data_IF_056559013675
#
_entry.id   IF_056559013675
#
_cell.length_a   1.000
_cell.length_b   1.000
_cell.length_c   1.000
_cell.angle_alpha   90.00
_cell.angle_beta   90.00
_cell.angle_gamma   90.00
#
_symmetry.space_group_name_H-M   'P 1'
#
loop_
_entity.id
_entity.type
_entity.pdbx_description
1 polymer ?
#
# COMPACT_ATOMS: atom_id res chain seq x y z
N UNK A 1 -14.71 -5.45 43.93
CA UNK A 1 -15.76 -4.42 43.55
C UNK A 1 -15.83 -4.82 41.91
N UNK A 2 -17.29 -4.69 41.13
CA UNK A 2 -17.58 -5.41 39.88
C UNK A 2 -17.60 -3.96 39.31
N UNK A 3 -16.78 -3.13 38.28
CA UNK A 3 -16.41 -1.76 37.73
C UNK A 3 -17.47 -2.28 36.25
N UNK A 4 -18.64 -2.06 36.61
CA UNK A 4 -19.55 -1.95 35.06
C UNK A 4 -18.79 -1.32 34.22
N UNK A 5 -18.22 -1.91 33.65
CA UNK A 5 -17.91 -1.14 32.01
C UNK A 5 -19.10 -0.24 32.04
N UNK A 6 -20.00 0.91 32.09
CA UNK A 6 -20.78 1.58 31.96
C UNK A 6 -20.64 1.77 30.26
N UNK A 7 -21.82 1.43 29.26
CA UNK A 7 -21.71 1.33 27.89
C UNK A 7 -21.73 3.36 27.91
N UNK A 8 -20.19 3.44 27.96
CA UNK A 8 -20.28 4.70 27.42
C UNK A 8 -19.98 4.87 25.15
N UNK A 9 -20.37 6.01 25.04
CA UNK A 9 -20.53 5.59 23.37
C UNK A 9 -18.95 5.34 23.42
N UNK A 10 -18.76 4.84 22.23
CA UNK A 10 -17.72 4.23 21.77
C UNK A 10 -16.49 5.49 21.41
N UNK A 11 -17.20 6.63 20.97
CA UNK A 11 -16.64 7.62 20.79
C UNK A 11 -15.54 8.36 22.31
N UNK A 12 -16.03 7.63 23.84
CA UNK A 12 -15.62 8.26 24.79
C UNK A 12 -14.25 7.20 25.20
N UNK A 13 -13.85 6.29 24.50
CA UNK A 13 -12.94 5.27 25.12
C UNK A 13 -11.82 6.00 24.63
N UNK A 14 -10.74 6.28 25.58
CA UNK A 14 -9.91 6.84 25.31
C UNK A 14 -8.51 6.16 25.07
N UNK A 15 -7.17 6.10 24.27
CA UNK A 15 -6.74 4.98 23.97
C UNK A 15 -5.55 4.99 25.57
N UNK A 16 -5.35 6.20 26.05
CA UNK A 16 -4.15 6.33 26.97
C UNK A 16 -4.74 5.32 28.22
N UNK A 17 -6.16 5.57 28.41
CA UNK A 17 -6.79 4.68 29.56
C UNK A 17 -6.49 3.28 29.21
N UNK A 18 -6.78 2.51 27.96
CA UNK A 18 -7.12 1.45 27.86
C UNK A 18 -5.57 1.23 27.82
N UNK A 19 -4.42 1.98 27.53
CA UNK A 19 -3.09 1.27 28.01
C UNK A 19 -2.78 1.14 29.29
N UNK A 20 -2.92 2.26 29.68
CA UNK A 20 -2.84 2.62 31.50
C UNK A 20 -3.36 1.57 32.24
N UNK A 21 -4.94 0.52 31.77
CA UNK A 21 -5.88 -0.18 32.34
C UNK A 21 -4.52 -1.50 32.10
N UNK A 22 -3.89 -1.98 30.59
CA UNK A 22 -3.49 -2.65 30.65
C UNK A 22 -2.30 -3.07 31.18
N UNK A 23 -1.64 -1.83 31.55
CA UNK A 23 -0.04 -1.97 32.48
C UNK A 23 -0.28 -1.97 33.96
N UNK A 24 -1.67 -1.46 34.32
CA UNK A 24 -1.91 -1.57 35.87
C UNK A 24 -2.65 -2.77 35.98
N UNK A 25 -2.93 -3.72 35.07
CA UNK A 25 -3.87 -4.84 35.23
C UNK A 25 -3.06 -6.14 36.47
N UNK A 26 -3.75 -6.83 36.93
CA UNK A 26 -2.94 -7.11 38.26
C UNK A 26 -2.71 -8.67 38.16
N UNK A 27 -3.54 -9.29 36.84
CA UNK A 27 -2.57 -10.76 36.23
C UNK A 27 -2.72 -11.19 35.12
N UNK A 28 -2.74 -11.85 34.36
CA UNK A 28 -2.21 -11.81 32.82
C UNK A 28 -3.41 -11.99 32.20
N UNK A 29 -4.44 -12.80 32.70
CA UNK A 29 -5.65 -12.82 32.35
C UNK A 29 -6.66 -11.75 32.20
N UNK A 30 -6.32 -10.81 32.95
CA UNK A 30 -6.55 -9.52 33.19
C UNK A 30 -6.34 -8.62 31.84
N UNK A 31 -5.14 -8.85 31.78
CA UNK A 31 -4.45 -7.97 30.18
C UNK A 31 -4.61 -8.89 29.29
N UNK A 32 -4.81 -10.08 29.03
CA UNK A 32 -5.57 -10.45 27.93
C UNK A 32 -7.04 -10.39 26.98
N UNK A 33 -7.54 -9.88 28.89
CA UNK A 33 -9.04 -9.37 28.90
C UNK A 33 -9.16 -7.83 27.44
N UNK A 34 -8.32 -7.17 28.34
CA UNK A 34 -8.25 -5.87 28.31
C UNK A 34 -8.19 -5.67 26.23
N UNK A 35 -6.81 -6.14 26.01
CA UNK A 35 -6.43 -6.77 24.87
C UNK A 35 -7.25 -7.04 23.64
N UNK A 36 -7.78 -8.37 24.21
CA UNK A 36 -9.22 -8.54 23.24
C UNK A 36 -10.20 -8.00 23.27
N UNK A 37 -11.03 -7.17 23.96
CA UNK A 37 -11.97 -6.00 24.51
C UNK A 37 -11.60 -4.88 23.33
N UNK A 38 -10.01 -4.14 23.51
CA UNK A 38 -9.62 -3.44 22.23
C UNK A 38 -9.87 -4.01 20.69
N UNK A 39 -9.16 -4.91 20.58
CA UNK A 39 -9.40 -5.59 19.04
C UNK A 39 -10.73 -5.48 18.66
N UNK A 40 -11.65 -6.29 19.41
CA UNK A 40 -12.73 -6.30 19.45
C UNK A 40 -13.22 -4.87 19.08
N UNK A 41 -13.80 -4.13 19.81
CA UNK A 41 -13.79 -2.50 19.51
C UNK A 41 -13.02 -2.36 18.19
N UNK A 42 -11.95 -2.24 17.71
CA UNK A 42 -11.44 -2.21 17.03
C UNK A 42 -12.13 -2.70 15.61
N UNK A 43 -12.13 -3.90 15.39
CA UNK A 43 -12.77 -4.35 14.24
C UNK A 43 -14.17 -4.15 14.15
N UNK A 44 -15.33 -3.75 15.55
CA UNK A 44 -16.41 -3.38 15.12
C UNK A 44 -16.08 -2.27 14.71
N UNK A 45 -15.17 -1.00 14.74
CA UNK A 45 -15.36 0.38 14.17
C UNK A 45 -16.07 0.21 12.76
N UNK A 46 -16.98 1.45 12.21
CA UNK A 46 -17.38 1.96 11.12
C UNK A 46 -16.87 2.27 10.42
N UNK A 47 -15.35 2.68 10.55
CA UNK A 47 -14.56 3.09 9.43
C UNK A 47 -13.92 1.92 8.89
N UNK A 48 -15.06 0.87 8.02
CA UNK A 48 -14.47 0.28 7.23
C UNK A 48 -14.13 0.46 6.16
N UNK A 49 -13.25 -0.25 5.35
CA UNK A 49 -12.25 0.21 4.03
C UNK A 49 -13.76 -0.19 2.78
N UNK A 50 -13.56 0.76 1.69
CA UNK A 50 -15.02 0.55 1.02
C UNK A 50 -13.95 0.80 -0.38
N UNK A 51 -13.98 0.41 -1.39
CA UNK A 51 -13.74 0.36 -2.74
C UNK A 51 -14.21 1.05 -4.00
N UNK A 52 -13.65 2.45 -4.39
CA UNK A 52 -14.14 3.74 -4.93
C UNK A 52 -13.59 3.08 -6.63
N UNK A 53 -13.94 3.20 -7.43
CA UNK A 53 -13.78 3.79 -9.06
C UNK A 53 -13.82 5.50 -8.79
N UNK A 54 -12.75 6.13 -9.08
CA UNK A 54 -12.61 7.70 -9.43
C UNK A 54 -11.72 7.90 -10.76
N UNK A 55 -11.97 8.51 -11.37
CA UNK A 55 -12.02 9.30 -12.60
C UNK A 55 -11.21 10.04 -12.54
N UNK A 56 -10.02 10.56 -13.51
CA UNK A 56 -9.10 11.47 -13.60
C UNK A 56 -9.78 12.13 -14.82
N UNK A 57 -10.58 13.45 -14.82
CA UNK A 57 -11.00 14.02 -15.91
C UNK A 57 -11.10 15.37 -16.21
N UNK A 58 -11.00 15.82 -17.38
CA UNK A 58 -11.07 16.97 -18.34
C UNK A 58 -12.03 17.06 -19.41
N UNK A 59 -12.10 18.45 -19.48
CA UNK A 59 -13.11 18.77 -21.06
C UNK A 59 -12.60 19.34 -22.23
N UNK A 60 -12.90 18.89 -23.03
CA UNK A 60 -12.12 19.53 -24.30
C UNK A 60 -13.46 20.81 -24.55
N UNK A 61 -12.69 21.79 -24.91
CA UNK A 61 -13.57 22.88 -25.16
C UNK A 61 -14.25 22.39 -26.95
N UNK A 62 -15.75 22.89 -27.14
CA UNK A 62 -16.89 23.12 -27.72
C UNK A 62 -16.20 22.90 -29.25
N UNK A 63 -15.44 24.15 -29.40
CA UNK A 63 -14.79 24.66 -30.48
C UNK A 63 -14.09 24.10 -30.71
N UNK A 64 -13.24 23.32 -30.31
CA UNK A 64 -11.79 22.45 -30.13
C UNK A 64 -12.24 20.75 -30.86
N UNK A 65 -13.81 20.52 -30.59
CA UNK A 65 -14.39 19.27 -30.84
C UNK A 65 -14.65 18.50 -32.05
N UNK A 66 -14.75 19.82 -32.82
CA UNK A 66 -14.68 19.41 -34.68
C UNK A 66 -13.39 18.96 -35.19
N UNK A 67 -11.90 19.52 -34.71
CA UNK A 67 -10.81 19.15 -34.81
C UNK A 67 -10.63 17.66 -34.76
N UNK A 68 -9.36 17.16 -35.16
CA UNK A 68 -8.85 15.74 -35.16
C UNK A 68 -8.46 15.65 -33.69
N UNK A 69 -7.27 16.82 -33.82
CA UNK A 69 -6.63 16.79 -32.22
C UNK A 69 -7.62 16.87 -30.94
N UNK A 70 -8.94 17.25 -30.93
CA UNK A 70 -10.01 17.68 -30.20
C UNK A 70 -10.73 16.32 -29.75
N UNK A 71 -10.72 15.74 -30.75
CA UNK A 71 -11.72 14.38 -30.93
C UNK A 71 -10.88 13.12 -30.31
N UNK A 72 -9.59 13.02 -30.58
CA UNK A 72 -8.62 12.44 -29.72
C UNK A 72 -8.43 12.51 -28.28
N UNK A 73 -8.27 13.75 -27.56
CA UNK A 73 -8.64 13.93 -26.48
C UNK A 73 -9.39 13.79 -25.62
N UNK A 74 -10.63 14.32 -26.66
CA UNK A 74 -12.32 13.74 -26.17
C UNK A 74 -12.45 12.48 -25.94
N UNK A 75 -11.79 11.30 -26.40
CA UNK A 75 -11.85 10.02 -26.28
C UNK A 75 -10.97 9.61 -24.96
N UNK A 76 -10.26 10.53 -24.84
CA UNK A 76 -9.34 9.84 -23.12
C UNK A 76 -9.61 11.47 -22.06
N UNK A 77 -10.74 11.67 -22.25
CA UNK A 77 -11.12 12.83 -21.65
C UNK A 77 -11.91 12.45 -19.84
N UNK A 78 -12.07 11.07 -20.11
CA UNK A 78 -12.00 10.53 -18.56
C UNK A 78 -11.68 9.14 -18.63
N UNK A 79 -10.84 8.66 -17.34
CA UNK A 79 -9.86 7.72 -17.50
C UNK A 79 -10.06 7.25 -15.40
N UNK A 80 -10.55 6.18 -15.61
CA UNK A 80 -11.01 5.13 -14.51
C UNK A 80 -9.89 4.90 -13.49
N UNK A 81 -9.68 4.82 -12.41
CA UNK A 81 -8.97 3.73 -11.65
C UNK A 81 -9.66 3.59 -10.19
N UNK A 82 -9.07 2.61 -9.79
CA UNK A 82 -9.71 2.03 -8.45
C UNK A 82 -9.01 2.89 -6.93
N UNK A 83 -9.64 3.03 -5.96
CA UNK A 83 -9.33 3.70 -4.76
C UNK A 83 -9.91 3.70 -3.87
N UNK A 84 -9.28 3.55 -2.62
CA UNK A 84 -10.10 4.04 -1.22
C UNK A 84 -9.84 5.34 -0.83
N UNK A 85 -10.81 5.47 0.68
CA UNK A 85 -10.49 6.71 1.54
C UNK A 85 -9.10 6.57 1.82
N UNK A 86 -8.31 7.13 2.13
CA UNK A 86 -6.56 7.36 2.68
C UNK A 86 -7.34 8.13 4.21
N UNK A 87 -8.14 9.11 4.30
CA UNK A 87 -8.12 9.86 5.36
C UNK A 87 -9.37 9.56 5.96
N UNK A 88 -9.61 9.45 7.37
CA UNK A 88 -10.97 9.25 8.54
C UNK A 88 -11.10 11.33 8.71
N UNK A 89 -12.44 11.02 8.99
CA UNK A 89 -13.00 12.45 9.14
C UNK A 89 -12.78 12.74 10.57
N UNK A 90 -13.01 11.51 10.82
CA UNK A 90 -13.16 10.97 12.95
C UNK A 90 -11.73 11.33 13.27
N UNK A 91 -12.00 12.10 14.39
CA UNK A 91 -10.71 11.91 15.26
C UNK A 91 -10.13 11.19 16.58
N UNK A 92 -11.52 10.16 16.33
CA UNK A 92 -11.31 9.48 17.85
C UNK A 92 -9.73 8.22 17.60
N UNK A 93 -9.36 7.68 18.76
CA UNK A 93 -8.15 6.63 18.34
C UNK A 93 -8.48 5.75 17.85
N UNK A 94 -10.04 4.90 18.12
CA UNK A 94 -9.78 3.72 17.54
C UNK A 94 -10.36 3.80 15.94
N UNK A 95 -10.91 5.06 15.30
CA UNK A 95 -10.87 5.08 14.13
C UNK A 95 -9.72 5.63 13.08
N UNK A 96 -9.15 6.35 13.77
CA UNK A 96 -7.45 6.53 13.26
C UNK A 96 -6.77 5.32 13.11
N UNK A 97 -6.89 4.45 14.05
CA UNK A 97 -5.98 3.48 14.06
C UNK A 97 -6.47 2.46 12.84
N UNK A 98 -7.50 2.25 13.20
CA UNK A 98 -8.16 1.40 11.66
C UNK A 98 -7.92 1.84 10.67
N UNK A 99 -7.67 3.55 10.05
CA UNK A 99 -8.00 3.63 9.19
C UNK A 99 -6.31 3.60 8.74
N UNK A 100 -5.34 3.88 9.78
CA UNK A 100 -3.95 3.15 9.58
C UNK A 100 -3.67 1.95 9.39
N UNK A 101 -4.57 1.03 9.73
CA UNK A 101 -4.54 -0.62 9.64
C UNK A 101 -5.37 -0.24 8.22
N UNK A 102 -5.99 -0.13 7.10
CA UNK A 102 -6.88 0.02 6.32
C UNK A 102 -5.59 0.30 5.40
N UNK A 103 -4.91 1.12 5.77
CA UNK A 103 -3.87 2.27 4.87
C UNK A 103 -2.75 0.81 4.71
N UNK A 104 -2.22 0.19 5.67
CA UNK A 104 -1.40 -0.93 5.46
C UNK A 104 -1.61 -1.77 4.64
N UNK A 105 -3.09 -2.40 5.27
CA UNK A 105 -3.93 -3.30 3.68
C UNK A 105 -3.53 -2.79 2.42
N UNK A 106 -3.93 -1.70 2.23
CA UNK A 106 -4.25 -1.30 0.80
C UNK A 106 -2.80 -1.40 0.18
N UNK A 107 -1.64 -0.66 1.02
CA UNK A 107 -0.49 -0.92 0.34
C UNK A 107 0.40 -2.22 0.37
N UNK A 108 0.44 -3.06 0.92
CA UNK A 108 1.30 -3.95 1.01
C UNK A 108 0.21 -5.23 0.50
N UNK A 109 -1.03 -5.67 0.23
CA UNK A 109 -1.59 -6.37 0.11
C UNK A 109 -3.06 -6.57 -0.72
N UNK A 110 -3.12 -5.58 -0.87
CA UNK A 110 -4.62 -4.61 -1.77
C UNK A 110 -4.40 -4.61 -3.52
N UNK A 111 -4.16 -5.70 -4.24
CA UNK A 111 -3.97 -5.94 -5.80
C UNK A 111 -4.72 -5.23 -6.28
N UNK A 112 -6.17 -4.59 -5.75
CA UNK A 112 -6.47 -3.88 -6.95
C UNK A 112 -6.75 -2.22 -6.74
N UNK A 113 -5.80 -1.68 -6.11
CA UNK A 113 -5.84 -0.28 -5.60
C UNK A 113 -4.25 -0.19 -6.26
N UNK A 114 -4.38 0.27 -6.68
CA UNK A 114 -2.47 0.90 -7.58
C UNK A 114 -2.53 2.12 -7.75
N UNK A 115 -2.15 3.26 -6.34
CA UNK A 115 -1.95 4.31 -6.55
C UNK A 115 -0.35 5.20 -6.50
N UNK A 116 0.80 4.12 -7.18
CA UNK A 116 2.23 4.77 -6.85
C UNK A 116 2.11 5.85 -7.70
N UNK A 117 3.26 7.07 -7.59
CA UNK A 117 2.96 8.28 -8.36
C UNK A 117 3.08 8.11 -9.70
N UNK A 118 4.74 7.10 -9.72
CA UNK A 118 4.88 7.15 -11.56
C UNK A 118 3.32 6.45 -12.59
N UNK A 119 2.89 5.76 -11.97
CA UNK A 119 1.05 4.96 -12.56
C UNK A 119 0.43 5.90 -12.93
N UNK A 120 0.24 6.54 -11.69
CA UNK A 120 -0.64 7.90 -11.20
C UNK A 120 -0.35 9.40 -12.48
N UNK A 121 0.91 9.61 -12.74
CA UNK A 121 1.75 10.51 -13.88
C UNK A 121 1.35 9.98 -15.09
N UNK A 122 1.48 8.73 -15.20
CA UNK A 122 1.21 8.36 -16.31
C UNK A 122 -0.76 8.23 -17.06
N UNK A 123 -1.39 7.99 -16.20
CA UNK A 123 -2.96 8.14 -16.15
C UNK A 123 -3.20 9.92 -16.13
N UNK A 124 -2.37 10.74 -15.55
CA UNK A 124 -2.55 12.44 -16.24
C UNK A 124 -2.09 12.30 -17.30
N UNK A 125 -0.99 11.87 -18.23
CA UNK A 125 -0.46 12.38 -19.20
C UNK A 125 -1.55 13.10 -20.46
N UNK A 126 -3.05 12.31 -20.48
CA UNK A 126 -3.88 12.54 -21.84
C UNK A 126 -4.48 14.28 -21.11
N UNK A 127 -4.20 14.81 -19.82
CA UNK A 127 -5.21 15.70 -19.41
C UNK A 127 -4.08 16.92 -19.67
N UNK A 128 -2.33 16.28 -19.39
CA UNK A 128 -1.09 17.25 -19.55
C UNK A 128 -1.19 17.46 -20.34
N UNK A 129 -1.53 17.19 -21.95
CA UNK A 129 -1.15 16.90 -23.14
C UNK A 129 -2.15 18.01 -23.53
N UNK A 130 -3.63 17.64 -23.08
CA UNK A 130 -4.48 18.74 -23.71
C UNK A 130 -4.44 19.98 -23.29
N UNK A 131 -4.26 20.23 -21.91
CA UNK A 131 -3.82 21.92 -21.63
C UNK A 131 -2.26 22.52 -22.44
N UNK A 132 -1.57 21.37 -22.69
CA UNK A 132 -0.12 21.93 -23.35
C UNK A 132 -0.57 22.58 -24.24
N UNK A 133 -1.56 21.80 -25.36
CA UNK A 133 -1.76 21.94 -26.47
C UNK A 133 -2.95 23.40 -26.36
N UNK A 134 -3.97 23.53 -25.55
CA UNK A 134 -4.80 24.47 -25.46
C UNK A 134 -3.91 25.69 -24.90
N UNK A 135 -2.84 25.77 -24.76
CA UNK A 135 -1.76 26.81 -24.18
C UNK A 135 -0.52 27.33 -25.92
N UNK A 136 -0.89 26.37 -26.93
CA UNK A 136 -0.08 26.67 -28.12
C UNK A 136 0.73 25.84 -27.96
N UNK A 137 1.38 25.10 -27.20
CA UNK A 137 2.25 24.34 -27.71
C UNK A 137 2.09 22.98 -29.03
N UNK A 138 2.64 23.45 -29.92
CA UNK A 138 1.93 22.39 -31.38
C UNK A 138 1.84 21.23 -31.29
N UNK A 139 1.14 20.42 -31.48
CA UNK A 139 0.78 19.07 -31.11
C UNK A 139 0.28 18.84 -32.49
N UNK A 140 0.77 17.80 -33.58
CA UNK A 140 -0.04 17.18 -34.51
C UNK A 140 -1.07 16.05 -33.99
N UNK A 141 -2.03 15.74 -34.50
CA UNK A 141 -3.22 14.31 -34.26
C UNK A 141 -2.19 13.50 -34.28
N UNK A 142 -1.18 13.08 -34.87
CA UNK A 142 -0.28 11.12 -34.86
C UNK A 142 0.42 11.48 -33.06
N UNK A 143 1.49 12.44 -33.26
CA UNK A 143 2.18 12.71 -32.03
C UNK A 143 1.23 12.86 -30.55
N UNK A 144 -0.24 13.11 -30.45
CA UNK A 144 -1.08 13.34 -29.71
C UNK A 144 -1.48 12.34 -29.05
N UNK A 145 -2.08 11.11 -30.12
CA UNK A 145 -2.42 9.80 -30.42
C UNK A 145 -1.16 9.07 -29.86
N UNK A 146 0.02 8.59 -30.49
CA UNK A 146 1.38 8.08 -30.12
C UNK A 146 1.85 8.35 -28.82
N UNK A 147 1.84 10.04 -28.00
CA UNK A 147 2.17 9.93 -26.67
C UNK A 147 1.16 9.49 -25.94
N UNK A 148 -0.25 9.73 -26.08
CA UNK A 148 -1.34 8.68 -25.09
C UNK A 148 -1.34 7.55 -25.13
N UNK A 149 -0.85 6.95 -26.47
CA UNK A 149 -1.03 5.28 -26.47
C UNK A 149 0.46 4.89 -25.74
N UNK A 150 1.18 5.26 -25.76
CA UNK A 150 2.70 5.04 -24.83
C UNK A 150 2.35 5.38 -23.69
N UNK A 151 1.84 6.25 -23.44
CA UNK A 151 1.44 6.84 -21.50
C UNK A 151 0.72 5.68 -20.92
N UNK A 152 -0.06 5.22 -21.69
CA UNK A 152 -1.41 3.96 -21.66
C UNK A 152 -0.86 2.81 -21.65
N UNK A 153 0.11 2.46 -22.65
CA UNK A 153 0.29 1.01 -22.31
C UNK A 153 2.00 0.63 -21.18
N UNK A 154 2.17 1.91 -20.97
CA UNK A 154 3.35 1.86 -19.69
C UNK A 154 2.60 1.91 -18.78
N UNK A 155 1.59 2.61 -18.09
CA UNK A 155 0.51 2.36 -17.16
C UNK A 155 0.07 1.30 -17.06
N UNK A 156 -0.24 0.27 -18.02
CA UNK A 156 -0.59 -1.08 -17.94
C UNK A 156 0.77 -2.40 -17.71
N UNK A 157 1.58 -1.79 -17.97
CA UNK A 157 2.87 -2.49 -17.67
C UNK A 157 3.03 -1.91 -15.99
N UNK A 158 3.09 -1.08 -15.89
CA UNK A 158 3.73 -0.57 -14.24
C UNK A 158 2.20 -1.34 -13.46
N UNK A 159 1.22 -0.79 -13.85
CA UNK A 159 -0.20 -1.73 -12.78
C UNK A 159 0.36 -3.16 -12.58
N UNK A 160 0.24 -3.91 -13.98
CA UNK A 160 0.97 -5.15 -13.56
C UNK A 160 1.80 -5.86 -12.95
N UNK A 161 3.11 -4.89 -13.18
CA UNK A 161 3.77 -4.61 -12.02
C UNK A 161 3.68 -4.67 -10.62
N UNK A 162 3.32 -3.41 -10.30
CA UNK A 162 2.96 -2.89 -8.99
C UNK A 162 1.65 -4.05 -8.73
N UNK A 163 0.94 -4.78 -9.09
CA UNK A 163 0.00 -5.53 -8.71
C UNK A 163 0.93 -7.04 -8.46
N UNK A 164 2.11 -7.06 -8.69
CA UNK A 164 2.99 -8.63 -8.67
C UNK A 164 3.61 -8.40 -7.16
N UNK A 165 4.05 -7.07 -6.95
CA UNK A 165 4.71 -6.65 -5.41
C UNK A 165 3.76 -6.96 -4.10
N UNK A 166 2.56 -6.78 -4.46
CA UNK A 166 1.50 -7.07 -3.83
C UNK A 166 1.83 -8.72 -2.94
N UNK A 167 1.70 -8.25 -1.70
CA UNK A 167 1.34 -9.93 -0.79
C UNK A 167 -0.36 -10.62 -0.80
N UNK A 168 -0.04 -11.96 -1.15
CA UNK A 168 -1.24 -12.61 -1.27
C UNK A 168 -1.63 -12.89 0.49
N UNK A 169 -2.30 -12.56 1.07
CA UNK A 169 -3.11 -12.61 2.32
C UNK A 169 -4.41 -13.04 2.80
N UNK A 170 -5.06 -13.90 3.13
CA UNK A 170 -6.58 -13.61 3.40
C UNK A 170 -6.23 -12.71 4.52
N UNK A 171 -7.81 -12.03 4.51
CA UNK A 171 -8.57 -11.30 5.45
C UNK A 171 -8.00 -11.81 6.64
N UNK A 172 -8.27 -13.12 6.66
CA UNK A 172 -8.55 -13.69 8.40
C UNK A 172 -6.73 -13.42 9.21
N UNK A 173 -5.94 -13.72 8.19
CA UNK A 173 -4.64 -13.82 8.51
C UNK A 173 -3.74 -12.22 8.90
N UNK A 174 -4.46 -11.33 7.90
CA UNK A 174 -4.16 -10.23 8.16
C UNK A 174 -4.55 -9.47 9.52
N UNK A 175 -5.88 -9.98 9.87
CA UNK A 175 -6.06 -9.51 11.01
C UNK A 175 -5.39 -10.17 12.41
N UNK A 176 -5.35 -11.22 12.00
CA UNK A 176 -4.13 -11.76 13.10
C UNK A 176 -2.97 -11.20 13.02
N UNK A 177 -2.49 -10.78 11.81
CA UNK A 177 -0.65 -10.46 12.14
C UNK A 177 -1.46 -8.93 12.29
N UNK A 178 -2.65 -8.17 12.50
CA UNK A 178 -2.63 -6.80 13.01
C UNK A 178 -2.26 -7.31 14.52
N UNK A 179 -3.17 -7.76 14.99
CA UNK A 179 -3.33 -8.12 16.30
C UNK A 179 -2.17 -8.52 17.28
N UNK A 180 -1.40 -9.72 16.28
CA UNK A 180 0.09 -9.81 16.87
C UNK A 180 0.89 -8.50 17.33
N UNK A 181 0.69 -7.89 16.27
CA UNK A 181 1.56 -6.47 16.12
C UNK A 181 1.17 -5.53 17.51
N UNK A 182 -0.33 -5.58 17.34
CA UNK A 182 -0.69 -4.74 18.18
C UNK A 182 -0.39 -4.72 19.68
N UNK A 183 -0.13 -6.59 20.07
CA UNK A 183 -0.02 -7.27 21.00
C UNK A 183 1.02 -6.70 21.75
N UNK A 184 2.43 -6.76 20.49
CA UNK A 184 3.59 -5.88 21.05
C UNK A 184 3.38 -4.64 21.37
N UNK A 185 2.61 -3.93 21.19
CA UNK A 185 2.93 -2.16 20.94
C UNK A 185 2.18 -1.87 22.02
N UNK A 186 1.37 -2.82 22.61
CA UNK A 186 0.88 -2.65 23.98
C UNK A 186 1.57 -2.84 24.96
N UNK A 187 2.38 -4.08 24.90
CA UNK A 187 3.79 -4.89 25.71
C UNK A 187 4.63 -3.51 25.91
N UNK A 188 5.01 -2.81 24.75
CA UNK A 188 5.81 -1.93 24.38
C UNK A 188 5.88 -0.52 24.75
N UNK A 189 4.39 -0.23 24.93
CA UNK A 189 4.11 1.11 25.16
C UNK A 189 4.69 1.26 26.36
N UNK A 190 5.09 2.76 26.59
CA UNK A 190 5.60 3.41 28.02
C UNK A 190 4.47 4.55 28.32
N UNK A 191 4.28 4.17 29.86
CA UNK A 191 3.25 5.44 30.15
C UNK A 191 3.95 6.59 30.09
N UNK A 192 2.63 7.71 30.08
CA UNK A 192 3.50 9.11 30.04
C UNK A 192 4.47 10.08 30.83
N UNK A 193 4.12 9.25 32.47
CA UNK A 193 5.39 9.42 33.77
C UNK A 193 6.20 8.49 33.04
N UNK A 194 6.18 7.45 32.77
CA UNK A 194 7.92 6.99 32.28
C UNK A 194 8.51 7.44 31.41
N UNK A 195 8.00 8.09 30.40
CA UNK A 195 8.92 9.11 29.37
C UNK A 195 9.82 10.25 29.84
N UNK A 196 10.90 9.96 29.65
CA UNK A 196 11.85 11.06 30.07
C UNK A 196 11.44 12.16 29.33
N UNK A 197 11.15 13.32 29.72
CA UNK A 197 10.72 14.78 29.64
C UNK A 197 12.06 15.48 28.55
N UNK A 198 12.20 14.63 27.25
CA UNK A 198 12.67 15.69 26.40
C UNK A 198 11.50 16.04 25.41
N UNK A 199 10.61 16.14 25.83
CA UNK A 199 9.61 17.48 24.90
C UNK A 199 9.60 18.29 25.76
N UNK A 200 10.99 19.21 24.84
CA UNK A 200 10.58 21.16 24.51
C UNK A 200 9.90 21.56 24.13
N UNK A 201 8.22 21.18 24.49
CA UNK A 201 7.52 22.19 23.65
C UNK A 201 6.19 21.80 23.92
N UNK A 202 5.39 22.77 24.18
CA UNK A 202 4.04 23.00 24.98
C UNK A 202 3.17 21.66 25.55
N UNK A 203 3.35 20.76 26.18
CA UNK A 203 2.53 20.01 26.40
C UNK A 203 1.39 20.05 26.95
N UNK A 204 0.93 21.24 27.16
CA UNK A 204 -0.54 22.16 27.62
C UNK A 204 -0.98 21.66 26.41
N UNK A 205 -1.03 21.58 25.03
CA UNK A 205 -1.97 21.22 24.10
C UNK A 205 -2.05 19.61 23.27
N UNK A 206 -1.15 19.06 23.86
CA UNK A 206 -1.21 17.19 23.61
C UNK A 206 -1.78 16.56 24.03
N UNK A 207 -2.87 15.98 23.49
CA UNK A 207 -3.18 15.09 24.04
C UNK A 207 -3.04 14.18 24.31
N UNK A 208 -2.80 13.56 25.43
CA UNK A 208 -2.41 12.18 25.65
C UNK A 208 -2.50 10.89 24.60
N UNK A 209 -3.70 11.18 24.47
CA UNK A 209 -4.31 10.15 23.26
C UNK A 209 -3.72 9.70 21.88
N UNK A 210 -3.21 11.29 21.42
CA UNK A 210 -2.41 11.42 19.91
C UNK A 210 -1.08 11.25 20.17
N UNK A 211 -0.36 11.03 21.24
CA UNK A 211 0.27 10.36 22.28
C UNK A 211 0.65 9.08 21.40
N UNK A 212 -0.35 8.18 21.86
CA UNK A 212 -0.04 6.64 22.09
C UNK A 212 -0.64 6.34 20.21
N UNK A 213 -1.84 7.29 20.09
CA UNK A 213 -2.10 6.88 18.24
C UNK A 213 -0.65 7.28 17.49
N UNK A 214 0.24 8.32 17.58
CA UNK A 214 0.90 7.88 16.65
C UNK A 214 2.35 6.93 17.04
N UNK A 215 2.91 6.59 18.56
CA UNK A 215 3.72 5.30 18.61
C UNK A 215 2.70 4.49 17.85
N UNK A 216 1.75 4.16 18.39
CA UNK A 216 1.11 2.87 17.55
C UNK A 216 0.92 2.62 15.92
N UNK A 217 0.97 3.83 15.13
CA UNK A 217 1.03 4.55 13.85
C UNK A 217 2.23 3.84 13.51
N UNK A 218 3.48 4.70 14.31
CA UNK A 218 5.06 4.25 14.08
C UNK A 218 5.10 2.78 14.21
N UNK A 219 4.80 2.16 15.19
CA UNK A 219 5.11 0.81 15.50
C UNK A 219 4.55 -0.24 14.32
N UNK A 220 3.01 0.09 14.25
CA UNK A 220 2.61 -0.77 13.15
C UNK A 220 3.63 -0.43 11.43
N UNK A 221 3.84 0.96 11.49
CA UNK A 221 4.44 0.96 9.83
C UNK A 221 5.79 0.16 10.48
N UNK A 222 6.80 -0.16 11.38
CA UNK A 222 7.65 -0.36 11.61
C UNK A 222 7.61 -2.21 11.56
N UNK A 223 6.60 -2.75 11.89
CA UNK A 223 6.23 -4.17 12.14
C UNK A 223 5.51 -4.66 11.09
N UNK A 224 5.36 -3.70 10.40
CA UNK A 224 4.75 -4.16 8.59
C UNK A 224 6.00 -4.46 8.04
N UNK A 225 6.91 -3.55 7.80
CA UNK A 225 8.11 -3.70 7.21
C UNK A 225 9.08 -4.65 7.63
N UNK A 226 9.47 -5.15 8.67
CA UNK A 226 10.04 -6.19 9.02
C UNK A 226 9.44 -7.59 8.35
N UNK A 227 7.88 -7.68 8.80
CA UNK A 227 7.19 -8.69 9.01
C UNK A 227 7.32 -9.12 7.23
N UNK A 228 7.24 -7.84 6.20
CA UNK A 228 7.54 -8.04 4.93
C UNK A 228 8.44 -8.94 4.56
N UNK A 229 9.87 -8.10 5.35
CA UNK A 229 11.25 -8.45 5.28
C UNK A 229 11.08 -10.20 5.23
N UNK A 230 10.66 -10.50 6.41
CA UNK A 230 10.87 -11.90 6.87
C UNK A 230 9.90 -12.88 5.96
N UNK A 231 9.20 -12.37 5.55
CA UNK A 231 8.20 -13.05 4.87
C UNK A 231 8.36 -13.43 3.18
N UNK A 232 9.66 -12.32 2.57
CA UNK A 232 10.17 -12.94 1.62
C UNK A 232 12.13 -13.12 1.99
N UNK A 233 12.25 -13.51 3.25
CA UNK A 233 13.49 -14.37 3.79
C UNK A 233 14.74 -13.20 3.49
N UNK A 234 14.91 -11.50 3.44
CA UNK A 234 15.19 -11.02 3.06
C UNK A 234 16.58 -10.19 4.27
N UNK A 235 17.77 -10.11 4.34
CA UNK A 235 18.08 -9.77 5.75
C UNK A 235 18.14 -7.71 5.88
N UNK A 236 17.45 -7.22 6.42
CA UNK A 236 17.70 -5.35 6.83
C UNK A 236 18.93 -4.74 6.18
N UNK A 237 20.41 -5.09 6.12
CA UNK A 237 21.14 -4.38 5.92
C UNK A 237 21.60 -4.49 4.42
N UNK A 238 21.28 -4.72 3.43
CA UNK A 238 21.34 -4.99 2.23
C UNK A 238 20.48 -4.20 1.43
N UNK A 239 21.05 -3.45 0.18
CA UNK A 239 20.35 -2.82 -0.79
C UNK A 239 19.26 -3.61 -0.99
N UNK A 240 17.84 -3.09 -1.34
CA UNK A 240 16.69 -3.93 -1.83
C UNK A 240 16.68 -3.85 -2.77
N UNK A 241 15.85 -4.75 -3.82
CA UNK A 241 15.11 -4.68 -5.08
C UNK A 241 13.94 -5.76 -5.21
N UNK A 242 12.67 -5.21 -6.07
CA UNK A 242 11.60 -5.74 -6.81
C UNK A 242 11.93 -6.36 -7.82
N UNK A 243 11.39 -7.65 -7.99
CA UNK A 243 11.27 -8.83 -8.72
C UNK A 243 10.46 -8.33 -10.08
N UNK A 244 10.95 -7.90 -11.60
CA UNK A 244 10.52 -7.69 -12.67
C UNK A 244 9.41 -8.62 -12.94
N UNK A 245 9.67 -10.08 -12.37
CA UNK A 245 8.69 -10.84 -13.00
C UNK A 245 7.89 -11.58 -11.82
N UNK A 246 7.96 -11.53 -10.87
CA UNK A 246 7.11 -12.03 -9.56
C UNK A 246 6.88 -10.63 -8.57
N UNK A 247 7.32 -9.69 -8.53
CA UNK A 247 6.96 -8.47 -7.85
C UNK A 247 7.78 -8.97 -5.96
N UNK A 248 8.17 -9.56 -6.25
CA UNK A 248 9.10 -9.98 -4.71
C UNK A 248 9.98 -9.09 -4.14
N UNK A 249 10.08 -9.07 -3.04
CA UNK A 249 10.92 -8.46 -2.69
C UNK A 249 12.50 -9.22 -2.29
N UNK A 250 13.68 -8.82 -3.02
CA UNK A 250 14.75 -9.34 -2.72
C UNK A 250 16.16 -8.80 -2.29
N UNK A 251 17.37 -8.99 -2.08
CA UNK A 251 18.43 -8.19 -2.22
C UNK A 251 19.25 -8.33 -3.32
N UNK A 252 19.50 -7.28 -3.52
CA UNK A 252 20.33 -6.69 -4.47
C UNK A 252 22.16 -6.88 -4.33
N UNK A 253 22.67 -7.51 -5.44
CA UNK A 253 24.19 -7.79 -5.19
C UNK A 253 24.93 -6.47 -6.10
N UNK A 254 25.90 -5.82 -5.93
CA UNK A 254 26.44 -4.93 -6.30
C UNK A 254 26.65 -4.87 -8.09
N UNK A 255 26.79 -6.35 -8.63
CA UNK A 255 26.74 -6.46 -10.14
C UNK A 255 25.54 -6.83 -10.56
N UNK A 256 23.91 -6.51 -9.71
CA UNK A 256 23.03 -6.72 -10.26
C UNK A 256 22.33 -6.18 -11.19
N UNK A 257 22.76 -4.88 -11.93
CA UNK A 257 22.85 -4.15 -13.37
C UNK A 257 22.05 -5.25 -14.15
N UNK A 258 22.52 -6.14 -13.82
CA UNK A 258 21.65 -6.99 -15.47
C UNK A 258 21.14 -8.40 -14.60
N UNK A 259 19.76 -7.97 -14.52
CA UNK A 259 18.54 -8.67 -14.36
C UNK A 259 17.82 -8.11 -13.18
N UNK A 260 16.90 -7.35 -13.34
CA UNK A 260 15.88 -6.85 -11.71
C UNK A 260 14.63 -7.88 -12.05
N UNK A 261 15.32 -9.48 -11.65
CA UNK A 261 14.18 -10.33 -11.63
C UNK A 261 15.34 -10.91 -10.10
N UNK A 262 14.38 -12.08 -9.16
CA UNK A 262 15.08 -12.36 -7.47
C UNK A 262 15.60 -13.54 -8.31
N UNK A 263 16.76 -14.38 -7.50
CA UNK A 263 17.23 -15.60 -7.28
C UNK A 263 16.67 -16.68 -8.34
N UNK A 264 15.15 -16.97 -7.35
CA UNK A 264 14.09 -18.02 -7.67
C UNK A 264 13.85 -18.00 -9.15
N UNK A 265 13.73 -17.14 -9.49
CA UNK A 265 13.08 -16.50 -11.39
C UNK A 265 13.78 -16.72 -11.78
N UNK A 266 15.10 -16.48 -11.66
CA UNK A 266 16.43 -16.27 -12.43
C UNK A 266 16.65 -18.16 -12.61
N UNK A 267 16.47 -18.95 -11.65
CA UNK A 267 16.34 -20.15 -12.11
C UNK A 267 15.65 -20.83 -12.77
N UNK A 268 14.15 -20.58 -12.44
CA UNK A 268 13.26 -20.53 -13.76
C UNK A 268 13.73 -20.22 -14.95
N UNK A 269 14.06 -19.09 -15.07
CA UNK A 269 14.47 -18.68 -16.67
C UNK A 269 15.29 -19.55 -17.44
N UNK A 270 16.54 -19.59 -16.17
CA UNK A 270 17.36 -20.78 -16.85
C UNK A 270 17.27 -22.22 -17.04
N UNK A 271 16.33 -22.76 -16.90
CA UNK A 271 15.24 -24.07 -16.58
C UNK A 271 14.94 -24.16 -18.13
N UNK A 272 14.01 -22.73 -18.22
CA UNK A 272 13.35 -23.08 -19.44
C UNK A 272 13.87 -22.72 -20.62
N UNK A 273 15.18 -21.46 -20.65
CA UNK A 273 16.04 -22.11 -21.89
C UNK A 273 16.95 -22.81 -21.85
N UNK A 274 17.35 -23.60 -21.13
CA UNK A 274 17.94 -24.98 -21.00
C UNK A 274 16.67 -25.65 -21.96
N UNK A 275 15.57 -26.00 -21.52
CA UNK A 275 14.50 -26.65 -22.14
C UNK A 275 14.29 -26.38 -23.71
N UNK A 276 14.62 -24.77 -24.30
CA UNK A 276 14.39 -24.31 -25.22
C UNK A 276 14.94 -24.67 -26.24
N UNK A 277 16.71 -24.53 -25.74
CA UNK A 277 17.59 -25.01 -26.44
C UNK A 277 17.88 -26.21 -26.91
N UNK A 278 17.59 -27.47 -25.61
CA UNK A 278 17.52 -29.15 -26.14
C UNK A 278 16.30 -29.36 -26.70
N UNK A 279 15.13 -28.82 -26.98
CA UNK A 279 13.61 -28.59 -27.99
C UNK A 279 14.55 -28.46 -29.66
N UNK A 280 15.42 -27.26 -29.25
CA UNK A 280 15.72 -26.96 -30.56
C UNK A 280 16.39 -28.03 -31.30
N UNK A 281 17.47 -27.98 -30.18
CA UNK A 281 18.59 -29.46 -30.99
C UNK A 281 18.00 -30.82 -31.38
N UNK A 282 16.73 -30.79 -30.88
CA UNK A 282 16.67 -32.41 -31.25
C UNK A 282 15.43 -32.33 -32.69
N UNK A 283 14.71 -30.67 -32.73
CA UNK A 283 14.18 -30.50 -33.47
C UNK A 283 14.89 -30.36 -35.12
N UNK A 284 16.14 -29.63 -35.10
CA UNK A 284 17.31 -29.72 -35.72
C UNK A 284 17.93 -31.73 -36.41
N UNK A 285 17.62 -31.93 -35.46
CA UNK A 285 17.91 -33.48 -35.86
C UNK A 285 17.23 -34.49 -36.35
N UNK A 286 15.97 -34.00 -36.20
CA UNK A 286 14.88 -34.46 -36.75
C UNK A 286 14.40 -34.02 -38.36
N UNK A 287 15.03 -32.84 -38.46
CA UNK A 287 15.51 -32.21 -40.15
C UNK A 287 16.34 -32.69 -40.78
N UNK A 288 17.60 -33.14 -40.21
CA UNK A 288 18.45 -33.38 -40.80
C UNK A 288 18.63 -35.11 -40.80
N UNK A 289 17.42 -35.42 -40.84
CA UNK A 289 17.61 -37.13 -40.66
C UNK A 289 16.48 -37.32 -41.71
N UNK A 290 15.74 -36.35 -42.13
CA UNK A 290 14.62 -36.61 -43.16
C UNK A 290 14.61 -36.10 -44.46
#
# INVERSE_FOLDING_TARGET
MNSQIQTTDPSDIFLYEIIEDYKYAESAEEQSFIFKQFCHSLWQNNNKRRLYTKAIRFQVKKDLLSTETGRIFNAWSEIEYKSVKSRCASTDSLSLLHQKINNLYTKYFDREVILHPDYMELLRTPKRLYFDWVRGQEMTPDEAETFIHNAMSKAHLLKEQYQKQKIELSFTDYTQLIEHFLSKAFQNAKLIDERECSLTGNLDFVCEDNLYIRYFCKYLDHEMKQWQRSFYGVKGHKPLGRCCECGALYEKKAKDYAGRCCPYCKKIKAREQTRLRVQKYREKQKCNAG
#
